data_IF_833454060565
#
_entry.id   IF_833454060565
#
_cell.length_a   1.000
_cell.length_b   1.000
_cell.length_c   1.000
_cell.angle_alpha   90.00
_cell.angle_beta   90.00
_cell.angle_gamma   90.00
#
_symmetry.space_group_name_H-M   'P 1'
#
loop_
_entity.id
_entity.type
_entity.pdbx_description
1 polymer ?
#
# COMPACT_ATOMS: atom_id res chain seq x y z
N UNK A 1 1.02 20.25 -56.60
CA UNK A 1 -0.07 20.93 -55.79
C UNK A 1 -0.34 19.70 -54.41
N UNK A 2 0.30 20.30 -53.39
CA UNK A 2 0.38 19.28 -51.84
C UNK A 2 0.89 19.82 -50.63
N UNK A 3 -0.04 20.27 -50.04
CA UNK A 3 -0.05 21.67 -49.31
C UNK A 3 0.57 21.06 -47.91
N UNK A 4 1.55 21.34 -47.22
CA UNK A 4 2.05 20.75 -45.99
C UNK A 4 1.41 22.16 -44.87
N UNK A 5 0.54 21.37 -43.93
CA UNK A 5 0.01 22.20 -42.77
C UNK A 5 0.78 21.93 -41.74
N UNK A 6 1.41 22.55 -41.03
CA UNK A 6 2.16 22.93 -39.79
C UNK A 6 1.16 23.57 -38.97
N UNK A 7 0.68 23.02 -37.76
CA UNK A 7 0.59 23.43 -36.76
C UNK A 7 1.23 23.86 -35.94
N UNK A 8 1.37 25.05 -35.34
CA UNK A 8 2.26 25.84 -34.22
C UNK A 8 1.20 25.28 -33.04
N UNK A 9 1.63 24.95 -31.78
CA UNK A 9 0.35 25.04 -30.86
C UNK A 9 1.40 26.17 -29.98
N UNK A 10 0.64 27.25 -29.73
CA UNK A 10 0.85 28.83 -28.94
C UNK A 10 0.73 28.35 -27.11
N UNK A 11 1.77 28.41 -26.63
CA UNK A 11 1.66 28.15 -25.25
C UNK A 11 1.43 29.64 -24.53
N UNK A 12 -0.10 29.87 -23.56
CA UNK A 12 0.00 31.50 -23.34
C UNK A 12 0.10 30.85 -21.77
N UNK A 13 0.93 31.80 -21.14
CA UNK A 13 1.63 32.32 -20.19
C UNK A 13 0.22 33.20 -19.44
N UNK A 14 -0.42 32.44 -18.40
CA UNK A 14 -1.12 33.38 -17.65
C UNK A 14 -0.55 33.99 -16.21
N UNK A 15 -0.15 35.30 -16.09
CA UNK A 15 0.16 35.76 -15.28
C UNK A 15 -0.89 36.25 -14.14
N UNK A 16 -0.30 35.46 -12.79
CA UNK A 16 -0.77 36.45 -11.46
C UNK A 16 -0.51 37.32 -11.25
N UNK A 17 -1.79 38.87 -11.32
CA UNK A 17 -1.82 40.25 -10.68
C UNK A 17 -2.05 39.71 -9.28
N UNK A 18 -1.41 40.57 -8.04
CA UNK A 18 -1.85 40.52 -6.77
C UNK A 18 -2.58 41.84 -6.57
N UNK A 19 -2.55 42.15 -5.23
CA UNK A 19 -2.96 43.48 -4.45
C UNK A 19 -5.07 43.12 -3.98
N UNK A 20 -5.12 43.68 -2.96
CA UNK A 20 -4.61 44.13 -1.90
C UNK A 20 -5.87 44.25 -0.46
N UNK A 21 -4.66 44.35 0.71
CA UNK A 21 -5.22 44.70 1.97
C UNK A 21 -6.59 45.39 2.21
N UNK A 22 -7.45 44.76 3.18
CA UNK A 22 -7.63 45.87 4.28
C UNK A 22 -7.81 45.45 5.71
N UNK A 23 -7.39 46.69 6.57
CA UNK A 23 -6.73 46.96 8.12
C UNK A 23 -8.38 46.86 8.89
N UNK A 24 -8.18 45.96 9.80
CA UNK A 24 -8.19 46.87 11.12
C UNK A 24 -9.63 47.07 12.00
N UNK A 25 -10.31 47.05 12.75
CA UNK A 25 -9.52 47.06 14.08
C UNK A 25 -9.39 46.15 15.47
N UNK A 26 -8.91 46.26 16.14
CA UNK A 26 -8.55 46.37 17.74
C UNK A 26 -9.62 45.83 18.65
N UNK A 27 -9.24 44.56 19.11
CA UNK A 27 -10.13 44.69 20.73
C UNK A 27 -8.68 43.66 21.47
N UNK A 28 -8.91 44.09 22.81
CA UNK A 28 -8.14 44.12 23.82
C UNK A 28 -8.04 42.86 24.80
N UNK A 29 -7.06 41.96 25.20
CA UNK A 29 -7.10 41.16 26.26
C UNK A 29 -5.91 40.94 26.29
N UNK A 30 -5.39 41.29 27.71
CA UNK A 30 -4.70 39.84 29.04
C UNK A 30 -3.05 39.62 28.10
N UNK A 31 -1.82 39.66 29.23
CA UNK A 31 -0.89 39.10 28.99
C UNK A 31 -0.92 37.37 29.48
N UNK A 32 -0.81 36.59 28.52
CA UNK A 32 -0.27 34.97 28.80
C UNK A 32 0.97 34.67 28.05
N UNK A 33 2.28 34.82 29.12
CA UNK A 33 3.48 34.26 28.35
C UNK A 33 2.87 32.81 28.22
N UNK A 34 2.75 32.60 27.17
CA UNK A 34 3.36 30.75 26.66
C UNK A 34 4.38 30.41 26.16
N UNK A 35 5.49 29.65 26.89
CA UNK A 35 6.47 29.41 25.97
C UNK A 35 6.21 28.18 24.90
N UNK A 36 6.16 28.98 23.82
CA UNK A 36 6.50 28.19 22.70
C UNK A 36 7.99 28.01 21.83
N UNK A 37 8.37 27.07 22.65
CA UNK A 37 8.91 25.56 22.03
C UNK A 37 8.18 25.38 20.55
N UNK A 38 9.17 25.77 19.36
CA UNK A 38 8.81 25.29 18.33
C UNK A 38 9.55 24.26 18.04
N UNK A 39 9.01 23.08 18.96
CA UNK A 39 9.33 21.66 18.20
C UNK A 39 9.12 21.60 16.98
N UNK A 40 10.34 21.79 16.17
CA UNK A 40 10.75 21.12 14.85
C UNK A 40 10.78 19.79 14.60
N UNK A 41 9.73 18.95 14.59
CA UNK A 41 9.38 17.25 14.26
C UNK A 41 10.26 17.29 13.09
N UNK A 42 11.69 16.55 13.60
CA UNK A 42 12.62 16.29 12.48
C UNK A 42 11.89 14.74 12.34
N UNK A 43 11.21 14.65 11.43
CA UNK A 43 11.20 13.30 10.88
C UNK A 43 12.51 12.58 10.04
N UNK A 44 12.58 11.98 11.04
CA UNK A 44 13.94 11.21 10.58
C UNK A 44 13.15 10.23 10.00
N UNK A 45 13.45 9.89 8.65
CA UNK A 45 13.05 8.68 7.91
C UNK A 45 14.20 7.56 7.86
N UNK A 46 14.00 6.91 8.30
CA UNK A 46 15.30 5.34 7.69
C UNK A 46 15.09 4.98 6.03
N UNK A 47 15.93 4.77 5.63
CA UNK A 47 15.68 3.32 4.66
C UNK A 47 15.05 2.73 5.10
N UNK A 48 13.30 2.83 3.96
CA UNK A 48 12.42 1.99 4.41
C UNK A 48 11.51 2.80 5.42
N UNK A 49 10.43 3.82 5.58
CA UNK A 49 10.44 4.33 6.65
C UNK A 49 9.84 3.53 7.33
N UNK A 50 10.26 3.46 9.12
CA UNK A 50 10.28 2.64 9.93
C UNK A 50 8.81 2.46 10.33
N UNK A 51 8.12 3.08 9.42
CA UNK A 51 6.11 2.73 9.92
C UNK A 51 5.56 1.42 9.08
N UNK A 52 6.63 1.63 7.98
CA UNK A 52 6.46 0.62 6.52
C UNK A 52 7.30 -0.74 7.17
N UNK A 53 8.21 -0.97 8.00
CA UNK A 53 9.21 -1.58 8.45
C UNK A 53 8.74 -2.39 9.67
N UNK A 54 7.80 -1.41 10.45
CA UNK A 54 6.86 -1.84 11.28
C UNK A 54 6.00 -3.13 10.96
N UNK A 55 5.53 -2.55 10.04
CA UNK A 55 4.43 -3.93 9.67
C UNK A 55 4.35 -4.99 8.39
N UNK A 56 5.54 -4.75 7.55
CA UNK A 56 6.23 -5.63 7.08
C UNK A 56 7.45 -6.59 7.78
N UNK A 57 7.75 -5.87 9.09
CA UNK A 57 8.71 -6.96 9.34
C UNK A 57 10.23 -5.86 9.04
N UNK A 58 11.22 -6.25 9.45
CA UNK A 58 12.60 -5.92 8.52
C UNK A 58 12.43 -7.13 7.54
N UNK A 59 13.29 -6.59 6.17
CA UNK A 59 13.17 -7.49 5.28
C UNK A 59 14.15 -8.60 5.69
N UNK A 60 14.40 -9.44 7.18
CA UNK A 60 15.61 -10.26 7.62
C UNK A 60 15.57 -11.48 6.45
N UNK A 61 16.89 -11.22 5.65
CA UNK A 61 17.32 -12.02 5.16
C UNK A 61 16.58 -13.69 5.17
N UNK A 62 16.02 -13.62 4.56
CA UNK A 62 14.78 -14.92 4.11
C UNK A 62 15.44 -16.47 3.47
N UNK A 63 16.80 -15.94 4.04
CA UNK A 63 18.00 -16.90 3.60
C UNK A 63 17.97 -18.19 4.36
N UNK A 64 16.83 -18.44 5.51
CA UNK A 64 16.38 -19.59 6.06
C UNK A 64 15.26 -20.61 4.85
N UNK A 65 15.32 -21.15 4.33
CA UNK A 65 14.87 -22.19 3.41
C UNK A 65 13.82 -22.65 4.27
N UNK A 66 12.09 -22.57 4.07
CA UNK A 66 11.23 -23.24 4.98
C UNK A 66 11.64 -24.84 4.22
N UNK A 67 12.81 -25.40 5.58
CA UNK A 67 13.11 -26.55 5.38
C UNK A 67 11.91 -27.43 4.80
N UNK A 68 12.10 -27.88 3.64
CA UNK A 68 11.46 -28.94 2.99
C UNK A 68 10.12 -28.77 2.65
N UNK A 69 10.62 -27.65 1.49
CA UNK A 69 9.54 -27.45 -0.02
C UNK A 69 10.13 -28.57 -1.25
N UNK A 70 9.70 -29.86 -0.89
CA UNK A 70 9.60 -29.98 -2.62
C UNK A 70 8.98 -29.80 -2.88
N UNK A 71 10.01 -29.19 -4.54
CA UNK A 71 8.96 -28.73 -5.52
C UNK A 71 7.83 -29.78 -6.23
N UNK A 72 6.94 -30.14 -5.68
CA UNK A 72 5.95 -30.47 -6.39
C UNK A 72 5.54 -29.48 -7.67
N UNK A 73 5.69 -30.63 -8.98
CA UNK A 73 5.48 -29.82 -10.08
C UNK A 73 4.07 -29.30 -10.10
N UNK A 74 3.35 -29.16 -9.16
CA UNK A 74 2.23 -28.42 -9.58
C UNK A 74 2.15 -26.98 -9.48
N UNK A 75 1.82 -26.23 -9.79
CA UNK A 75 1.59 -24.74 -9.50
C UNK A 75 -0.30 -25.06 -8.50
N UNK A 76 -0.84 -23.54 -8.30
CA UNK A 76 -1.70 -23.25 -7.19
C UNK A 76 -1.04 -22.18 -5.80
N UNK A 77 -2.33 -22.34 -5.17
CA UNK A 77 -1.67 -22.03 -3.92
C UNK A 77 -1.43 -23.11 -2.99
N UNK A 78 -0.24 -22.94 -2.11
CA UNK A 78 0.66 -23.84 -0.92
C UNK A 78 0.36 -23.10 0.45
N UNK A 79 -0.17 -23.63 1.37
CA UNK A 79 -0.21 -23.38 2.85
C UNK A 79 0.22 -24.18 3.51
N UNK A 80 1.47 -23.30 3.85
CA UNK A 80 2.48 -23.75 5.72
C UNK A 80 2.02 -22.80 6.67
N UNK A 81 0.91 -23.79 7.16
CA UNK A 81 0.25 -22.98 8.19
C UNK A 81 0.78 -24.09 9.64
N UNK A 82 1.44 -23.63 10.52
CA UNK A 82 1.90 -24.19 12.02
C UNK A 82 0.06 -24.55 12.60
N UNK A 83 0.51 -26.39 13.14
CA UNK A 83 -0.83 -26.39 13.12
C UNK A 83 -1.28 -25.63 14.71
N UNK A 84 -0.74 -25.12 15.56
CA UNK A 84 -0.79 -24.18 16.57
C UNK A 84 -2.23 -22.77 16.28
N UNK A 85 -1.62 -22.55 14.59
CA UNK A 85 -2.50 -21.33 14.34
C UNK A 85 -3.66 -22.12 13.03
N UNK A 86 -3.31 -23.03 12.86
CA UNK A 86 -4.51 -23.31 11.55
C UNK A 86 -5.67 -23.31 11.74
N UNK A 87 -6.40 -23.67 12.75
CA UNK A 87 -7.76 -23.06 13.12
C UNK A 87 -8.09 -21.24 12.77
N UNK A 88 -7.12 -20.92 13.26
CA UNK A 88 -7.58 -19.15 13.68
C UNK A 88 -7.46 -18.38 12.10
N UNK A 89 -6.43 -19.24 11.66
CA UNK A 89 -6.10 -19.39 9.80
C UNK A 89 -7.21 -19.80 8.89
N UNK A 90 -7.79 -20.31 9.20
CA UNK A 90 -8.92 -21.07 8.66
C UNK A 90 -10.31 -20.25 8.48
N UNK A 91 -9.86 -19.52 9.39
CA UNK A 91 -11.66 -18.67 10.05
C UNK A 91 -10.96 -17.24 9.04
N UNK A 92 -9.96 -16.62 9.21
CA UNK A 92 -9.46 -15.35 8.47
C UNK A 92 -9.54 -15.91 6.98
N UNK A 93 -9.60 -17.15 6.19
CA UNK A 93 -9.40 -17.35 5.23
C UNK A 93 -10.83 -17.69 4.73
N UNK A 94 -11.27 -17.96 5.54
CA UNK A 94 -13.24 -17.69 5.51
C UNK A 94 -13.44 -16.85 4.91
N UNK A 95 -13.64 -15.94 5.92
CA UNK A 95 -13.52 -14.70 6.02
C UNK A 95 -13.19 -13.98 4.81
N UNK A 96 -12.28 -13.75 4.27
CA UNK A 96 -11.35 -13.54 2.79
C UNK A 96 -12.20 -13.62 1.41
N UNK A 97 -12.70 -15.38 1.88
CA UNK A 97 -13.88 -15.78 0.87
C UNK A 97 -15.04 -16.06 0.91
N UNK A 98 -15.20 -15.23 2.08
CA UNK A 98 -16.77 -15.26 1.78
C UNK A 98 -17.46 -13.67 0.73
N UNK A 99 -16.07 -13.24 0.52
CA UNK A 99 -16.84 -11.61 -0.61
C UNK A 99 -16.27 -12.68 -2.34
N UNK A 100 -17.11 -12.08 -2.74
CA UNK A 100 -16.53 -12.03 -4.70
C UNK A 100 -15.28 -12.01 -5.13
N UNK A 101 -14.59 -10.73 -4.51
CA UNK A 101 -13.35 -10.28 -4.85
C UNK A 101 -12.72 -11.41 -4.26
N UNK A 102 -12.54 -12.15 -3.07
CA UNK A 102 -11.48 -13.16 -2.16
C UNK A 102 -11.94 -14.26 -2.87
N UNK A 103 -12.45 -15.00 -3.47
CA UNK A 103 -12.67 -16.16 -4.32
C UNK A 103 -12.22 -15.98 -5.74
N UNK A 104 -13.03 -14.96 -6.20
CA UNK A 104 -11.91 -14.60 -7.46
C UNK A 104 -10.56 -14.83 -7.16
N UNK A 105 -9.97 -13.84 -6.62
CA UNK A 105 -8.81 -13.51 -6.25
C UNK A 105 -7.75 -15.11 -5.89
N UNK A 106 -8.36 -15.77 -4.95
CA UNK A 106 -8.23 -17.20 -4.63
C UNK A 106 -8.06 -18.17 -5.80
N UNK A 107 -9.28 -18.01 -6.42
CA UNK A 107 -9.56 -19.35 -7.40
C UNK A 107 -8.69 -19.15 -8.72
N UNK A 108 -8.18 -17.65 -8.52
CA UNK A 108 -7.11 -16.84 -9.90
C UNK A 108 -5.79 -17.96 -9.81
N UNK A 109 -5.79 -17.69 -8.40
CA UNK A 109 -4.34 -18.39 -8.12
C UNK A 109 -4.00 -19.94 -7.68
N UNK A 110 -4.98 -20.29 -7.39
CA UNK A 110 -5.18 -21.74 -6.83
C UNK A 110 -5.51 -22.54 -7.94
N UNK A 111 -5.89 -22.17 -9.16
CA UNK A 111 -6.42 -22.55 -10.41
C UNK A 111 -4.65 -22.60 -11.72
N UNK A 112 -4.07 -21.79 -10.95
CA UNK A 112 -2.64 -21.33 -12.20
C UNK A 112 -1.74 -22.40 -12.19
N UNK A 113 -1.63 -23.51 -13.05
CA UNK A 113 -0.77 -24.47 -13.03
C UNK A 113 1.17 -23.85 -13.65
N UNK A 114 0.91 -22.63 -13.80
CA UNK A 114 2.15 -22.23 -14.18
C UNK A 114 2.63 -20.92 -12.52
N UNK A 115 1.84 -21.00 -11.62
CA UNK A 115 2.08 -20.04 -11.00
C UNK A 115 2.03 -20.59 -9.59
N UNK A 116 3.41 -20.63 -8.78
CA UNK A 116 3.15 -20.88 -7.13
C UNK A 116 2.84 -19.70 -5.98
N UNK A 117 2.03 -19.61 -5.72
CA UNK A 117 1.60 -19.35 -4.24
C UNK A 117 1.96 -19.86 -3.38
N UNK A 118 3.19 -19.07 -2.28
CA UNK A 118 3.32 -19.78 -0.90
C UNK A 118 2.61 -18.87 0.19
N UNK A 119 1.44 -19.30 1.23
CA UNK A 119 0.92 -18.65 2.23
C UNK A 119 1.48 -18.86 3.55
N UNK A 120 2.14 -18.53 3.94
CA UNK A 120 3.57 -18.68 5.45
C UNK A 120 2.58 -18.60 6.57
N UNK A 121 2.23 -18.68 7.80
CA UNK A 121 2.16 -18.54 8.63
C UNK A 121 3.04 -18.62 10.14
N UNK A 122 3.66 -16.91 10.47
CA UNK A 122 5.13 -16.53 11.31
C UNK A 122 4.50 -15.85 12.52
N UNK A 123 5.41 -16.21 13.96
CA UNK A 123 5.46 -15.73 14.86
C UNK A 123 6.03 -14.49 15.24
N UNK A 124 7.15 -14.10 13.86
CA UNK A 124 7.03 -12.58 13.64
C UNK A 124 6.53 -11.97 13.03
N UNK A 125 6.74 -10.52 13.26
CA UNK A 125 5.65 -9.76 13.02
C UNK A 125 4.20 -10.13 13.00
N UNK A 126 3.98 -10.56 14.53
CA UNK A 126 2.91 -10.89 14.67
C UNK A 126 1.25 -10.47 14.04
N UNK A 127 1.34 -9.23 13.91
CA UNK A 127 0.19 -8.37 13.65
C UNK A 127 0.32 -7.98 12.03
N UNK A 128 1.21 -8.02 11.44
CA UNK A 128 1.70 -7.65 9.71
C UNK A 128 1.41 -8.77 8.70
N UNK A 129 1.90 -8.14 7.51
CA UNK A 129 1.88 -8.88 6.53
C UNK A 129 3.19 -8.54 5.93
N UNK A 130 3.28 -9.56 4.49
CA UNK A 130 4.57 -9.14 3.81
C UNK A 130 4.48 -9.78 2.55
N UNK A 131 4.61 -9.32 0.99
CA UNK A 131 4.80 -10.32 0.39
C UNK A 131 6.20 -10.03 -0.15
N UNK A 132 6.94 -11.48 -0.61
CA UNK A 132 8.37 -11.18 -0.85
C UNK A 132 8.50 -13.15 -2.02
N UNK A 133 9.76 -13.51 -2.26
CA UNK A 133 10.11 -14.26 -2.86
C UNK A 133 9.52 -14.27 -4.34
N UNK A 134 9.48 -12.83 -4.51
CA UNK A 134 8.93 -13.15 -6.38
C UNK A 134 10.06 -13.81 -7.23
N UNK A 135 9.69 -15.04 -7.87
CA UNK A 135 10.33 -15.74 -9.30
C UNK A 135 9.76 -14.93 -10.57
N UNK A 136 10.32 -14.99 -11.49
CA UNK A 136 10.24 -14.25 -12.74
C UNK A 136 10.50 -15.71 -13.81
N UNK A 137 9.93 -16.27 -14.74
CA UNK A 137 10.79 -17.51 -15.80
C UNK A 137 11.21 -16.42 -16.92
N UNK A 138 12.10 -16.99 -17.66
CA UNK A 138 12.86 -16.47 -18.91
C UNK A 138 11.74 -15.74 -19.96
N UNK A 139 10.48 -15.60 -20.10
CA UNK A 139 9.75 -15.10 -20.64
C UNK A 139 9.03 -14.04 -20.29
N UNK A 140 10.09 -13.40 -18.46
CA UNK A 140 9.42 -12.53 -17.60
C UNK A 140 8.03 -12.55 -17.00
N UNK A 141 7.34 -13.85 -16.85
CA UNK A 141 6.05 -13.70 -16.27
C UNK A 141 6.64 -14.02 -14.79
N UNK A 142 5.94 -13.82 -14.07
CA UNK A 142 5.59 -13.79 -12.26
C UNK A 142 5.47 -15.23 -12.48
N UNK A 143 6.23 -16.20 -11.70
CA UNK A 143 6.20 -17.53 -11.83
C UNK A 143 6.14 -18.37 -10.02
N UNK A 144 6.41 -17.54 -9.60
CA UNK A 144 6.29 -17.63 -7.64
C UNK A 144 6.09 -16.48 -6.69
N UNK A 145 5.90 -16.45 -5.85
CA UNK A 145 5.76 -15.65 -4.90
C UNK A 145 5.07 -16.05 -3.65
N UNK A 146 5.62 -15.67 -2.53
CA UNK A 146 5.50 -16.07 -1.40
C UNK A 146 4.78 -14.81 -0.28
N UNK A 147 3.39 -15.00 0.54
CA UNK A 147 2.60 -14.06 1.35
C UNK A 147 3.17 -14.88 2.86
N UNK A 148 3.53 -14.18 3.36
CA UNK A 148 3.83 -14.04 5.19
C UNK A 148 2.80 -13.72 5.54
N UNK A 149 2.02 -14.22 6.67
CA UNK A 149 1.39 -13.29 7.74
C UNK A 149 1.67 -13.79 8.92
N UNK A 150 1.61 -12.90 9.59
CA UNK A 150 1.99 -12.80 11.48
C UNK A 150 0.54 -13.65 12.05
N UNK A 151 0.85 -14.36 13.12
CA UNK A 151 -0.13 -15.15 14.03
C UNK A 151 -1.03 -14.69 14.69
N UNK A 152 -1.36 -12.78 14.62
CA UNK A 152 -2.42 -11.82 14.75
C UNK A 152 -2.67 -11.06 13.80
N UNK A 153 -2.97 -11.59 12.83
CA UNK A 153 -3.60 -10.46 11.88
C UNK A 153 -4.96 -9.71 12.13
N UNK A 154 -5.70 -10.60 13.09
CA UNK A 154 -7.04 -9.84 13.45
C UNK A 154 -6.71 -8.77 14.65
N UNK A 155 -5.60 -8.14 15.10
CA UNK A 155 -4.78 -7.24 16.03
C UNK A 155 -3.77 -6.41 15.15
N UNK A 156 -3.84 -5.19 15.99
CA UNK A 156 -2.97 -4.24 15.11
C UNK A 156 -3.62 -3.43 14.15
N UNK A 157 -3.31 -2.08 13.85
CA UNK A 157 -3.72 -1.59 12.49
C UNK A 157 -2.80 -0.77 12.38
N UNK A 158 -2.19 -0.57 11.04
CA UNK A 158 -1.15 -0.10 10.85
C UNK A 158 -1.36 1.75 10.78
N UNK A 159 -0.17 2.45 10.45
CA UNK A 159 -0.04 4.30 10.31
C UNK A 159 -0.93 3.95 9.25
N UNK A 160 -1.31 5.40 9.03
CA UNK A 160 -2.37 5.80 8.20
C UNK A 160 -1.88 6.00 6.87
N UNK A 161 -0.41 6.81 7.18
CA UNK A 161 0.51 7.53 6.04
C UNK A 161 0.54 6.52 4.81
N UNK A 162 0.93 4.93 4.61
CA UNK A 162 0.99 3.93 3.98
C UNK A 162 -0.04 3.14 4.29
N UNK A 163 -1.02 2.70 5.03
CA UNK A 163 -2.13 2.52 5.17
C UNK A 163 -3.69 2.99 5.38
N UNK A 164 -3.42 3.65 4.18
CA UNK A 164 -5.25 4.85 4.56
C UNK A 164 -6.96 4.24 4.49
N UNK A 165 -6.58 2.48 4.60
CA UNK A 165 -7.62 1.89 4.09
C UNK A 165 -7.84 0.98 5.38
N UNK A 166 -6.50 0.17 5.91
CA UNK A 166 -6.73 -0.53 6.81
C UNK A 166 -6.79 0.41 8.08
N UNK A 167 -5.90 0.94 8.13
CA UNK A 167 -6.21 2.50 9.05
C UNK A 167 -7.60 2.85 9.52
N UNK A 168 -8.66 3.11 8.15
CA UNK A 168 -9.83 3.39 8.61
C UNK A 168 -10.74 2.16 9.33
N UNK A 169 -10.10 0.98 9.80
CA UNK A 169 -10.75 -0.12 10.11
C UNK A 169 -10.76 0.24 11.95
N UNK A 170 -9.70 1.17 12.03
CA UNK A 170 -9.69 1.64 13.87
C UNK A 170 -11.33 1.50 14.27
N UNK A 171 -11.68 1.24 15.54
CA UNK A 171 -12.61 1.62 16.49
C UNK A 171 -13.16 2.73 16.08
N UNK A 172 -14.13 3.63 16.01
CA UNK A 172 -14.78 4.72 16.35
C UNK A 172 -15.86 4.93 17.21
N UNK A 173 -16.56 5.65 17.68
CA UNK A 173 -16.98 6.38 18.76
C UNK A 173 -18.38 6.05 17.85
N UNK A 174 -18.35 6.53 16.37
CA UNK A 174 -19.40 6.40 15.87
C UNK A 174 -20.07 5.42 15.07
N UNK A 175 -19.22 4.45 14.96
CA UNK A 175 -19.21 3.49 14.24
C UNK A 175 -19.31 1.84 14.59
N UNK A 176 -20.17 0.83 14.08
CA UNK A 176 -20.19 -0.55 14.34
C UNK A 176 -19.20 -0.62 14.61
N UNK A 177 -18.37 -1.89 16.03
CA UNK A 177 -16.68 -2.17 15.70
C UNK A 177 -16.90 -3.15 14.54
N UNK A 178 -15.24 -3.12 13.48
CA UNK A 178 -15.17 -4.05 12.68
C UNK A 178 -14.34 -5.12 13.13
N UNK A 179 -15.01 -6.33 12.86
CA UNK A 179 -14.48 -7.57 13.86
C UNK A 179 -12.83 -7.76 13.26
N UNK A 180 -11.82 -8.83 14.22
CA UNK A 180 -10.46 -8.61 13.85
C UNK A 180 -10.75 -9.79 12.77
N UNK A 181 -11.68 -10.78 12.71
CA UNK A 181 -11.46 -11.44 11.33
C UNK A 181 -11.71 -10.67 10.20
N UNK A 182 -12.29 -9.73 10.05
CA UNK A 182 -12.73 -8.32 9.08
C UNK A 182 -11.02 -8.08 8.84
N UNK A 183 -10.67 -7.75 9.54
CA UNK A 183 -9.18 -6.77 9.75
C UNK A 183 -8.30 -7.96 9.22
N UNK A 184 -8.16 -9.05 9.85
CA UNK A 184 -7.59 -9.77 9.22
C UNK A 184 -8.02 -10.08 8.02
N UNK A 185 -8.75 -10.48 7.27
CA UNK A 185 -8.77 -10.83 5.60
C UNK A 185 -8.61 -9.66 5.01
N UNK A 186 -8.74 -8.68 5.37
CA UNK A 186 -8.00 -7.25 4.68
C UNK A 186 -6.88 -7.08 4.78
N UNK A 187 -6.10 -7.55 5.83
CA UNK A 187 -4.34 -7.58 5.36
C UNK A 187 -4.52 -8.94 4.29
N UNK A 188 -4.82 -9.73 4.43
CA UNK A 188 -4.67 -11.05 3.46
C UNK A 188 -5.23 -10.34 1.85
N UNK A 189 -6.36 -9.54 2.25
CA UNK A 189 -6.50 -9.02 0.45
C UNK A 189 -5.22 -7.55 0.24
N UNK A 190 -4.83 -7.06 1.21
CA UNK A 190 -3.34 -6.70 0.97
C UNK A 190 -2.75 -7.08 0.15
N UNK A 191 -2.24 -7.95 0.84
CA UNK A 191 -1.05 -9.34 0.44
C UNK A 191 -0.90 -9.35 -1.41
N UNK A 192 -2.58 -10.13 -1.18
CA UNK A 192 -2.54 -10.65 -2.61
C UNK A 192 -2.99 -8.97 -3.82
N UNK A 193 -3.05 -8.06 -3.39
CA UNK A 193 -3.00 -6.43 -4.20
C UNK A 193 -1.19 -6.50 -4.13
N UNK A 194 -0.51 -7.02 -3.67
CA UNK A 194 1.22 -6.80 -3.97
C UNK A 194 1.82 -7.75 -5.22
N UNK A 195 0.75 -9.28 -4.88
CA UNK A 195 1.08 -10.11 -6.18
C UNK A 195 0.60 -9.42 -6.77
N UNK A 196 -1.07 -9.62 -7.31
CA UNK A 196 -1.36 -8.85 -8.48
C UNK A 196 -0.28 -7.67 -9.58
N UNK A 197 0.39 -6.54 -8.45
CA UNK A 197 0.78 -5.80 -8.75
C UNK A 197 2.19 -6.30 -9.34
N UNK A 198 2.90 -6.71 -8.94
CA UNK A 198 3.74 -7.76 -9.34
C UNK A 198 3.80 -8.68 -10.57
N UNK A 199 2.63 -8.97 -10.50
CA UNK A 199 2.29 -9.69 -11.92
C UNK A 199 2.36 -9.25 -12.95
N UNK A 200 2.41 -7.68 -12.58
CA UNK A 200 1.66 -6.92 -14.04
C UNK A 200 3.33 -5.93 -14.41
N UNK A 201 3.96 -5.93 -13.00
CA UNK A 201 5.18 -5.17 -13.18
C UNK A 201 6.40 -6.14 -13.95
N UNK A 202 7.03 -5.11 -14.85
CA UNK A 202 8.01 -5.45 -15.52
C UNK A 202 9.13 -6.27 -14.83
N UNK A 203 9.84 -7.35 -14.73
CA UNK A 203 10.94 -7.72 -14.04
C UNK A 203 12.05 -7.21 -13.66
N UNK A 204 12.72 -6.68 -14.93
CA UNK A 204 13.54 -6.03 -14.93
C UNK A 204 13.45 -4.74 -14.55
N UNK A 205 12.86 -4.03 -14.10
CA UNK A 205 12.53 -2.76 -13.94
C UNK A 205 12.47 -2.87 -12.35
N UNK A 206 11.63 -4.18 -11.77
CA UNK A 206 11.38 -4.49 -10.54
C UNK A 206 12.66 -4.74 -9.63
N UNK A 207 13.74 -5.83 -10.66
CA UNK A 207 15.13 -5.77 -9.79
C UNK A 207 15.83 -5.11 -9.81
N UNK A 208 15.65 -3.56 -10.75
CA UNK A 208 16.39 -3.07 -10.72
C UNK A 208 16.30 -1.67 -9.84
N UNK A 209 15.18 -1.75 -9.63
CA UNK A 209 14.42 -0.85 -8.65
C UNK A 209 15.36 -1.61 -6.56
N UNK A 210 15.34 -2.55 -6.77
CA UNK A 210 15.75 -3.26 -5.61
C UNK A 210 17.27 -3.46 -5.65
N UNK A 211 17.99 -3.34 -6.32
CA UNK A 211 18.99 -2.98 -6.26
C UNK A 211 19.24 -1.37 -6.19
N UNK A 212 18.94 -0.76 -6.92
CA UNK A 212 19.20 0.58 -6.75
C UNK A 212 18.89 1.57 -5.53
N UNK A 213 17.41 1.10 -4.96
CA UNK A 213 17.00 1.75 -3.32
C UNK A 213 17.83 1.92 -2.36
N UNK A 214 18.66 0.85 -2.10
CA UNK A 214 19.65 0.63 -1.24
C UNK A 214 20.51 1.76 -1.44
N UNK A 215 20.80 2.08 -2.62
CA UNK A 215 22.37 2.70 -3.03
C UNK A 215 21.92 4.18 -2.90
N UNK A 216 20.71 4.48 -3.12
CA UNK A 216 19.94 5.93 -2.92
C UNK A 216 20.18 6.46 -1.55
N UNK A 217 19.57 5.30 -1.04
CA UNK A 217 19.36 5.53 0.55
C UNK A 217 20.47 5.94 1.55
N UNK A 218 21.41 5.28 0.79
CA UNK A 218 22.55 5.01 1.73
C UNK A 218 23.35 6.25 1.44
N UNK A 219 22.99 7.02 0.18
CA UNK A 219 23.56 8.56 -0.03
C UNK A 219 23.12 9.47 0.51
N UNK A 220 21.32 9.48 0.09
CA UNK A 220 20.31 10.48 0.87
C UNK A 220 20.80 10.22 2.55
N UNK A 221 21.40 9.51 3.30
CA UNK A 221 21.66 9.42 4.73
C UNK A 221 23.20 10.08 4.86
N UNK A 222 24.27 9.81 4.01
CA UNK A 222 25.39 10.27 3.93
C UNK A 222 25.27 11.44 3.37
N UNK A 223 24.92 11.85 2.21
CA UNK A 223 25.09 13.16 1.87
C UNK A 223 24.01 14.42 3.20
N UNK A 224 23.37 14.12 3.94
CA UNK A 224 23.02 15.03 5.15
C UNK A 224 21.67 15.24 4.63
N UNK A 225 20.87 14.31 3.77
CA UNK A 225 19.21 13.80 3.29
C UNK A 225 19.43 15.74 1.79
N UNK A 226 20.32 16.10 1.34
CA UNK A 226 20.01 16.58 0.04
C UNK A 226 19.96 15.97 -1.01
N UNK A 227 18.73 16.22 -1.67
CA UNK A 227 17.48 15.48 -2.49
C UNK A 227 18.43 16.16 -3.78
N UNK A 228 18.63 17.25 -3.97
CA UNK A 228 19.63 17.67 -5.05
C UNK A 228 20.76 17.13 -5.76
N UNK A 229 21.27 15.95 -4.44
CA UNK A 229 22.51 15.57 -5.13
C UNK A 229 22.54 15.03 -6.60
N UNK A 230 23.07 14.97 -7.32
CA UNK A 230 23.40 14.45 -8.85
C UNK A 230 23.39 13.10 -9.00
N UNK A 231 23.78 12.84 -7.86
CA UNK A 231 23.90 10.99 -8.05
C UNK A 231 22.54 10.47 -7.46
N UNK A 232 21.74 11.07 -6.28
CA UNK A 232 20.21 10.38 -6.18
C UNK A 232 19.55 11.20 -7.51
N UNK A 233 19.59 12.16 -7.62
CA UNK A 233 18.38 12.57 -8.84
C UNK A 233 19.04 11.26 -10.46
N UNK A 234 20.26 10.90 -10.37
CA UNK A 234 20.54 9.94 -11.46
C UNK A 234 20.11 8.78 -11.33
N UNK A 235 19.96 8.31 -9.92
CA UNK A 235 19.11 6.73 -9.65
C UNK A 235 17.36 6.91 -9.71
N UNK A 236 17.46 8.06 -8.96
CA UNK A 236 15.82 8.39 -9.34
C UNK A 236 14.84 7.93 -10.55
N UNK A 237 15.83 8.67 -11.70
CA UNK A 237 15.75 8.18 -13.27
C UNK A 237 16.10 7.31 -13.41
N UNK A 238 16.91 6.10 -13.15
CA UNK A 238 16.87 4.96 -13.56
C UNK A 238 16.03 4.24 -12.75
N UNK A 239 15.38 4.14 -11.76
CA UNK A 239 14.63 3.80 -11.36
C UNK A 239 13.09 3.71 -11.48
N UNK A 240 12.91 5.19 -12.25
CA UNK A 240 11.90 5.67 -12.51
C UNK A 240 11.16 6.42 -11.35
N UNK A 241 11.54 6.62 -10.45
CA UNK A 241 10.99 7.27 -9.16
C UNK A 241 11.85 7.34 -8.00
N UNK A 242 11.49 8.18 -7.05
CA UNK A 242 12.33 7.74 -5.62
C UNK A 242 12.04 6.79 -5.09
N UNK A 243 13.03 5.89 -3.84
CA UNK A 243 12.39 5.16 -3.22
C UNK A 243 11.39 5.53 -2.81
N UNK A 244 10.83 6.82 -1.92
CA UNK A 244 10.04 6.63 -1.34
C UNK A 244 8.42 6.98 -2.19
N UNK A 245 8.72 7.41 -3.51
CA UNK A 245 7.49 7.02 -4.42
C UNK A 245 6.62 5.55 -4.98
N UNK A 246 8.19 5.28 -5.05
CA UNK A 246 7.69 3.73 -5.26
C UNK A 246 7.82 2.48 -4.16
N UNK A 247 7.79 3.11 -2.72
CA UNK A 247 7.27 2.16 -2.17
C UNK A 247 5.60 2.52 -1.75
N UNK A 248 5.56 4.18 -1.65
CA UNK A 248 4.02 4.85 -1.78
C UNK A 248 3.31 3.78 -2.82
N UNK A 249 3.53 3.71 -3.75
CA UNK A 249 2.75 3.46 -4.88
C UNK A 249 2.74 1.74 -4.98
N UNK A 250 3.61 1.04 -4.60
CA UNK A 250 3.42 -0.77 -3.52
C UNK A 250 2.61 -0.66 -2.64
N UNK A 251 2.75 0.47 -1.46
CA UNK A 251 1.51 0.06 -0.56
C UNK A 251 0.19 0.88 -0.86
N UNK A 252 0.17 1.38 -1.46
CA UNK A 252 -1.28 1.69 -2.19
C UNK A 252 -1.66 1.13 -3.33
N UNK A 253 -1.50 0.65 -3.98
CA UNK A 253 -1.57 -0.89 -4.55
C UNK A 253 -2.28 -2.04 -4.10
N UNK A 254 -1.40 -2.52 -2.65
CA UNK A 254 -2.22 -3.25 -1.75
C UNK A 254 -3.54 -2.98 -1.46
N UNK A 255 -3.28 -1.52 -0.37
CA UNK A 255 -4.36 -0.62 -0.40
C UNK A 255 -5.94 -0.83 -1.10
N UNK A 256 -5.69 -0.73 -2.14
CA UNK A 256 -6.34 -0.45 -2.92
C UNK A 256 -7.59 -2.09 -3.34
N UNK A 257 -6.61 -3.15 -3.32
CA UNK A 257 -6.81 -4.12 -3.39
C UNK A 257 -7.70 -4.73 -2.08
N UNK A 258 -6.96 -4.04 -0.70
CA UNK A 258 -7.99 -4.30 0.61
C UNK A 258 -9.55 -3.13 0.54
N UNK A 259 -9.57 -2.33 -0.18
CA UNK A 259 -10.41 -1.20 -0.51
C UNK A 259 -11.42 -2.37 -1.20
N UNK A 260 -11.15 -2.80 -2.32
CA UNK A 260 -11.75 -3.94 -3.07
C UNK A 260 -12.50 -5.17 -2.28
N UNK A 261 -11.60 -5.47 -1.59
CA UNK A 261 -12.31 -6.67 -0.72
C UNK A 261 -13.18 -5.89 0.41
N UNK A 262 -13.17 -4.95 0.74
CA UNK A 262 -14.32 -4.15 1.91
C UNK A 262 -15.39 -3.63 1.16
N UNK A 263 -15.42 -3.31 -0.21
CA UNK A 263 -16.34 -2.93 -0.84
C UNK A 263 -17.48 -4.19 -0.72
N UNK A 264 -16.66 -5.67 -1.39
CA UNK A 264 -17.45 -6.50 -1.10
C UNK A 264 -18.16 -7.28 -0.12
N UNK A 265 -17.39 -7.09 0.72
CA UNK A 265 -17.39 -7.54 2.49
C UNK A 265 -18.88 -6.34 3.17
N UNK A 266 -18.82 -5.64 2.52
CA UNK A 266 -20.01 -4.39 3.30
C UNK A 266 -21.08 -4.10 2.41
N UNK A 267 -22.04 -5.14 2.18
CA UNK A 267 -23.07 -5.05 1.39
C UNK A 267 -24.36 -3.81 1.72
N UNK A 268 -24.24 -3.51 2.79
CA UNK A 268 -24.89 -2.90 3.56
C UNK A 268 -24.65 -1.36 3.58
N UNK A 269 -25.54 -0.34 2.66
CA UNK A 269 -25.11 0.82 2.27
C UNK A 269 -24.65 1.64 3.27
N UNK A 270 -25.41 1.64 4.02
CA UNK A 270 -25.26 2.67 5.62
C UNK A 270 -23.73 2.95 5.91
N UNK A 271 -23.43 1.50 6.52
CA UNK A 271 -22.56 1.35 7.12
C UNK A 271 -21.31 1.45 5.97
N UNK A 272 -21.51 0.80 4.41
CA UNK A 272 -20.05 1.34 3.64
C UNK A 272 -19.81 2.40 3.20
N UNK A 273 -20.93 3.28 3.20
CA UNK A 273 -20.87 4.72 2.95
C UNK A 273 -20.09 5.76 4.37
N UNK A 274 -20.20 5.06 5.07
CA UNK A 274 -19.65 5.35 6.59
C UNK A 274 -17.92 5.45 6.50
N UNK A 275 -17.87 3.82 6.32
CA UNK A 275 -16.44 3.23 6.12
C UNK A 275 -15.69 3.83 4.83
N UNK A 276 -16.39 4.18 3.81
CA UNK A 276 -15.60 4.52 2.40
C UNK A 276 -15.39 6.13 3.07
N UNK A 277 -16.48 6.85 3.29
CA UNK A 277 -16.53 8.14 3.39
C UNK A 277 -14.93 8.52 4.63
N UNK A 278 -14.70 7.44 5.51
CA UNK A 278 -13.58 7.25 6.33
C UNK A 278 -12.06 7.15 5.44
N UNK A 279 -12.38 6.63 4.79
CA UNK A 279 -11.34 6.09 3.66
C UNK A 279 -10.77 7.42 2.59
N UNK A 280 -12.04 7.00 2.29
CA UNK A 280 -11.93 8.78 1.33
C UNK A 280 -10.87 9.96 2.11
N UNK A 281 -11.23 10.52 3.20
CA UNK A 281 -10.73 11.11 4.73
C UNK A 281 -9.47 10.86 4.33
N UNK A 282 -9.08 9.70 4.76
CA UNK A 282 -7.56 8.99 4.64
C UNK A 282 -6.80 9.28 3.68
N UNK A 283 -6.88 8.71 2.76
CA UNK A 283 -6.72 9.12 1.16
C UNK A 283 -6.33 10.61 0.98
N UNK A 284 -7.47 11.56 0.65
CA UNK A 284 -6.96 12.69 0.99
C UNK A 284 -5.98 13.47 2.00
N UNK A 285 -5.40 13.17 3.13
CA UNK A 285 -4.66 13.27 4.31
C UNK A 285 -3.11 12.81 3.61
N UNK A 286 -2.97 11.61 3.07
CA UNK A 286 -1.88 10.36 3.46
C UNK A 286 -1.46 10.25 2.06
N UNK A 287 -2.67 10.13 1.00
CA UNK A 287 -2.60 9.53 -0.84
C UNK A 287 -2.99 10.12 -1.68
N UNK A 288 -2.99 11.66 -1.65
CA UNK A 288 -3.89 12.61 -1.90
C UNK A 288 -3.56 13.02 -3.74
N UNK A 289 -2.07 12.14 -4.31
CA UNK A 289 -1.67 11.96 -5.44
C UNK A 289 -1.99 10.61 -6.02
N UNK A 290 -2.59 9.51 -5.16
CA UNK A 290 -3.39 8.24 -5.67
C UNK A 290 -4.72 8.09 -5.67
N UNK A 291 -5.59 9.36 -5.67
CA UNK A 291 -7.28 9.30 -5.05
C UNK A 291 -7.96 8.61 -6.55
N UNK A 292 -7.18 9.09 -7.26
CA UNK A 292 -7.91 8.45 -8.58
C UNK A 292 -8.27 6.48 -8.53
N UNK A 293 -6.76 6.01 -8.30
CA UNK A 293 -7.14 4.55 -8.14
C UNK A 293 -8.04 3.63 -6.74
N UNK A 294 -8.08 4.45 -5.96
CA UNK A 294 -9.25 4.25 -4.95
C UNK A 294 -10.27 4.75 -5.58
N UNK A 295 -10.48 5.97 -6.14
CA UNK A 295 -12.01 6.48 -6.74
C UNK A 295 -12.61 5.36 -7.56
N UNK A 296 -11.70 4.31 -8.65
CA UNK A 296 -12.03 3.55 -9.49
C UNK A 296 -12.75 2.73 -8.63
N UNK A 297 -12.35 2.04 -7.64
CA UNK A 297 -12.64 0.75 -6.65
C UNK A 297 -14.14 1.61 -5.38
N UNK A 298 -14.24 2.91 -5.21
CA UNK A 298 -15.40 3.53 -5.16
C UNK A 298 -16.76 3.51 -5.91
N UNK A 299 -16.22 3.85 -7.42
CA UNK A 299 -17.15 3.66 -8.08
C UNK A 299 -18.03 2.37 -8.69
N UNK A 300 -16.91 1.85 -8.57
CA UNK A 300 -17.56 0.13 -9.25
C UNK A 300 -18.65 -0.35 -8.52
N UNK A 301 -18.88 -1.38 -9.42
CA UNK A 301 -20.22 -1.30 -9.55
C UNK A 301 -20.84 -2.93 -8.26
N UNK A 302 -21.83 -3.15 -7.86
CA UNK A 302 -22.99 -1.53 -7.98
C UNK A 302 -22.45 -0.38 -6.48
N UNK A 303 -22.45 0.52 -7.72
CA UNK A 303 -22.31 1.71 -6.84
C UNK A 303 -23.25 2.52 -5.75
N UNK A 304 -22.57 2.60 -4.20
CA UNK A 304 -23.03 3.16 -3.75
C UNK A 304 -22.85 4.46 -3.52
N UNK A 305 -23.95 5.70 -3.67
CA UNK A 305 -23.38 6.96 -3.71
C UNK A 305 -23.17 7.28 -2.56
N UNK A 306 -22.10 6.74 -2.21
CA UNK A 306 -21.36 7.26 -1.10
C UNK A 306 -20.65 7.80 -1.54
N UNK A 307 -20.59 9.31 -0.46
CA UNK A 307 -19.43 10.89 -1.14
C UNK A 307 -18.40 10.33 -1.23
N UNK A 308 -17.90 10.12 -1.92
CA UNK A 308 -16.25 10.16 -2.89
C UNK A 308 -15.94 10.93 -3.49
#
# INVERSE_FOLDING_TARGET
MGQVRRIGVGFTWVSLVALALIASPAGRTADHQSNRRSATLIVASPSVPALIADYHGFMTDSSKPAENLYPTNSGGIREQVPRKYAARYQHWKQEFLATLTGRQEWAFYQNNPNFTLTVVITGDNPEGGNTSNYEWNGDGKLVAATITLGCRLNEGVPNPVYFPVMNSLLPSETTRTISGETLAATKIAHEFGHVNRTARTDPVLYQLQLELMPQYNEILLTNGRDTNDPRLIELAQRMGATPVEIWEDREYWGETNAMLYLRDRFADNGFRCVLFNRIKRSVDLYARSYEERFLTIAESTPPPRCGW
#
